data_IF_589155668107
#
_entry.id   IF_589155668107
#
_cell.length_a   1.000
_cell.length_b   1.000
_cell.length_c   1.000
_cell.angle_alpha   90.00
_cell.angle_beta   90.00
_cell.angle_gamma   90.00
#
_symmetry.space_group_name_H-M   'P 1'
#
loop_
_entity.id
_entity.type
_entity.pdbx_description
1 polymer ?
#
# COMPACT_ATOMS: atom_id res chain seq x y z
N UNK A 1 6.09 -24.70 9.12
CA UNK A 1 6.42 -23.56 10.41
C UNK A 1 6.66 -22.30 9.63
N UNK A 2 7.50 -22.01 8.69
CA UNK A 2 8.33 -21.11 8.24
C UNK A 2 7.28 -20.64 6.83
N UNK A 3 6.56 -21.17 6.29
CA UNK A 3 5.41 -20.33 5.14
C UNK A 3 4.58 -19.88 6.41
N UNK A 4 4.12 -20.21 7.42
CA UNK A 4 3.20 -19.15 8.22
C UNK A 4 4.15 -17.99 8.96
N UNK A 5 5.45 -18.31 9.27
CA UNK A 5 5.76 -17.33 9.67
C UNK A 5 6.29 -16.04 8.61
N UNK A 6 6.39 -16.21 7.36
CA UNK A 6 6.38 -15.58 6.22
C UNK A 6 5.63 -14.53 6.18
N UNK A 7 4.71 -15.32 5.84
CA UNK A 7 3.02 -14.64 5.66
C UNK A 7 2.80 -13.66 6.70
N UNK A 8 3.29 -13.52 7.73
CA UNK A 8 3.26 -13.03 8.90
C UNK A 8 3.55 -11.77 9.09
N UNK A 9 4.98 -12.02 8.36
CA UNK A 9 6.15 -11.09 8.39
C UNK A 9 5.53 -9.94 7.24
N UNK A 10 5.00 -10.93 6.14
CA UNK A 10 4.44 -9.93 4.99
C UNK A 10 3.63 -9.33 5.61
N UNK A 11 2.58 -10.07 6.42
CA UNK A 11 0.92 -8.67 6.68
C UNK A 11 1.54 -7.83 7.43
N UNK A 12 2.64 -7.86 8.79
CA UNK A 12 3.06 -6.98 9.64
C UNK A 12 3.89 -5.61 8.87
N UNK A 13 4.77 -5.92 7.77
CA UNK A 13 5.81 -4.89 7.10
C UNK A 13 4.45 -4.28 6.58
N UNK A 14 4.26 -4.79 5.46
CA UNK A 14 2.73 -3.88 4.95
C UNK A 14 1.80 -3.07 5.93
N UNK A 15 1.23 -3.68 6.66
CA UNK A 15 0.31 -2.99 7.64
C UNK A 15 0.93 -1.67 8.30
N UNK A 16 1.87 -2.07 9.05
CA UNK A 16 2.90 -0.85 9.84
C UNK A 16 2.96 0.07 8.63
N UNK A 17 3.47 -0.47 7.44
CA UNK A 17 4.45 0.81 6.62
C UNK A 17 3.11 2.08 5.97
N UNK A 18 1.49 0.95 5.98
CA UNK A 18 0.61 1.59 5.63
C UNK A 18 0.24 2.52 6.26
N UNK A 19 0.00 1.95 7.44
CA UNK A 19 -0.78 2.84 8.67
C UNK A 19 0.33 3.74 9.06
N UNK A 20 1.78 3.69 8.97
CA UNK A 20 2.46 4.68 9.42
C UNK A 20 2.56 5.71 8.81
N UNK A 21 2.54 5.66 7.01
CA UNK A 21 1.67 6.57 6.25
C UNK A 21 1.09 7.55 6.60
N UNK A 22 -0.72 6.74 6.86
CA UNK A 22 -1.49 7.10 6.75
C UNK A 22 -1.80 7.97 8.16
N UNK A 23 -1.23 7.71 9.45
CA UNK A 23 -2.17 8.19 10.77
C UNK A 23 -0.83 9.17 11.15
N UNK A 24 1.10 9.28 10.75
CA UNK A 24 1.74 10.04 10.92
C UNK A 24 1.80 11.19 9.71
N UNK A 25 1.58 10.98 8.78
CA UNK A 25 2.07 11.90 7.73
C UNK A 25 0.91 12.72 6.71
N UNK A 26 -0.17 11.70 6.51
CA UNK A 26 -1.35 12.06 5.92
C UNK A 26 -2.54 12.59 6.22
N UNK A 27 -3.19 12.41 7.51
CA UNK A 27 -4.26 12.54 8.16
C UNK A 27 -3.58 13.85 9.03
N UNK A 28 -2.58 13.79 10.19
CA UNK A 28 -1.89 15.18 10.81
C UNK A 28 -1.37 16.78 9.73
N UNK A 29 -1.25 15.63 8.58
CA UNK A 29 -1.38 17.17 7.20
C UNK A 29 0.49 17.66 7.20
N UNK A 30 1.37 16.86 7.96
CA UNK A 30 2.32 17.78 7.99
C UNK A 30 3.20 17.96 6.76
N UNK A 31 4.19 19.24 6.94
CA UNK A 31 3.88 20.39 5.70
C UNK A 31 4.97 19.24 4.59
N UNK A 32 5.67 18.07 4.41
CA UNK A 32 5.89 17.46 3.76
C UNK A 32 5.01 16.86 2.93
N UNK A 33 4.08 16.03 3.56
CA UNK A 33 2.91 15.67 3.20
C UNK A 33 1.77 16.02 2.77
N UNK A 34 2.00 17.82 2.74
CA UNK A 34 0.98 18.69 2.42
C UNK A 34 1.69 19.22 0.76
N UNK A 35 2.73 18.87 0.84
CA UNK A 35 3.79 19.60 -0.45
C UNK A 35 3.60 18.44 -1.45
N UNK A 36 3.81 17.21 -1.29
CA UNK A 36 3.43 16.11 -1.80
C UNK A 36 2.60 16.36 -2.41
N UNK A 37 1.26 16.37 -1.94
CA UNK A 37 0.06 16.09 -2.65
C UNK A 37 -0.42 17.35 -3.31
N UNK A 38 0.20 18.35 -2.89
CA UNK A 38 0.08 20.09 -3.55
C UNK A 38 1.06 19.73 -5.08
N UNK A 39 1.43 18.42 -5.28
CA UNK A 39 2.61 18.85 -6.40
C UNK A 39 1.27 17.73 -7.42
N UNK A 40 0.52 16.46 -6.78
CA UNK A 40 -0.48 15.59 -7.15
C UNK A 40 -1.35 16.54 -7.47
N UNK A 41 -1.92 17.01 -6.75
CA UNK A 41 -3.27 18.19 -7.24
C UNK A 41 -2.97 19.22 -8.47
N UNK A 42 -1.61 20.03 -8.51
CA UNK A 42 -1.41 20.49 -9.43
C UNK A 42 -1.23 19.45 -11.13
N UNK A 43 -0.35 18.38 -11.20
CA UNK A 43 -0.56 17.22 -12.07
C UNK A 43 -1.77 17.00 -12.26
N UNK A 44 -3.00 17.25 -11.75
CA UNK A 44 -4.19 17.45 -12.89
C UNK A 44 -4.69 18.50 -12.98
N UNK A 45 -3.91 19.70 -12.81
CA UNK A 45 -4.87 20.84 -13.44
C UNK A 45 -5.87 21.48 -11.98
N UNK A 46 -5.34 20.78 -10.36
CA UNK A 46 -6.46 21.06 -9.24
C UNK A 46 -7.80 20.65 -9.43
N UNK A 47 -8.26 19.97 -10.50
CA UNK A 47 -9.53 18.93 -10.54
C UNK A 47 -9.72 18.32 -9.58
N UNK A 48 -8.83 17.58 -8.79
CA UNK A 48 -8.48 17.14 -7.28
C UNK A 48 -7.91 17.64 -6.72
N UNK A 49 -8.46 18.50 -5.32
CA UNK A 49 -7.60 19.35 -4.33
C UNK A 49 -6.53 18.63 -3.74
N UNK A 50 -5.52 18.97 -3.65
CA UNK A 50 -4.54 18.17 -2.51
C UNK A 50 -5.46 17.88 -0.88
N UNK A 51 -6.66 18.27 -0.23
CA UNK A 51 -6.91 17.52 1.25
C UNK A 51 -7.77 16.13 0.12
N UNK A 52 -8.58 16.34 -0.68
CA UNK A 52 -8.80 15.12 -0.82
C UNK A 52 -7.87 13.95 -1.69
N UNK A 53 -6.80 14.71 -2.09
CA UNK A 53 -5.82 13.46 -2.27
C UNK A 53 -5.09 12.92 -1.34
N UNK A 54 -4.91 14.17 -0.31
CA UNK A 54 -4.51 13.65 0.59
C UNK A 54 -5.05 12.48 1.88
N UNK A 55 -6.03 13.02 2.44
CA UNK A 55 -7.13 11.99 3.20
C UNK A 55 -7.48 11.03 2.09
N UNK A 56 -7.62 11.00 1.00
CA UNK A 56 -8.50 10.30 0.13
C UNK A 56 -7.49 8.58 0.07
N UNK A 57 -5.76 8.86 -0.39
CA UNK A 57 -4.54 8.17 -0.06
C UNK A 57 -5.00 7.50 1.08
N UNK A 58 -4.66 8.61 2.31
CA UNK A 58 -4.68 8.24 3.68
C UNK A 58 -5.84 7.11 4.30
N UNK A 59 -6.96 7.10 3.56
CA UNK A 59 -8.30 6.00 3.62
C UNK A 59 -8.18 4.45 3.28
N UNK A 60 -7.76 5.15 1.98
CA UNK A 60 -7.13 3.88 1.02
C UNK A 60 -6.02 2.82 2.26
N UNK A 61 -4.72 3.61 2.29
CA UNK A 61 -3.82 3.06 3.17
C UNK A 61 -4.78 2.45 4.74
N UNK A 62 -5.63 3.16 5.18
CA UNK A 62 -6.14 2.37 6.19
C UNK A 62 -6.92 1.26 6.14
N UNK A 63 -7.93 1.13 5.15
CA UNK A 63 -8.45 0.36 4.72
C UNK A 63 -8.00 -1.02 3.92
N UNK A 64 -7.11 -1.08 3.41
CA UNK A 64 -5.84 -1.95 3.12
C UNK A 64 -5.30 -2.99 3.84
N UNK A 65 -4.52 -2.05 4.72
CA UNK A 65 -4.26 -2.97 6.23
C UNK A 65 -5.20 -3.55 7.00
N UNK A 66 -6.72 -3.03 7.01
CA UNK A 66 -7.47 -3.52 7.73
C UNK A 66 -7.80 -4.98 7.50
N UNK A 67 -7.54 -4.75 6.29
CA UNK A 67 -8.47 -6.12 5.25
C UNK A 67 -7.34 -6.58 4.95
N UNK A 68 -6.23 -6.56 4.82
CA UNK A 68 -5.30 -7.74 4.98
C UNK A 68 -4.92 -8.32 6.05
N UNK A 69 -5.43 -7.58 7.43
CA UNK A 69 -5.04 -8.53 8.89
C UNK A 69 -5.86 -9.63 8.83
N UNK A 70 -7.21 -9.30 8.72
CA UNK A 70 -8.20 -10.15 8.90
C UNK A 70 -8.32 -11.57 8.18
N UNK A 71 -7.89 -12.71 8.41
CA UNK A 71 -7.72 -13.81 7.97
C UNK A 71 -8.67 -14.26 6.95
N UNK A 72 -9.93 -13.81 6.56
CA UNK A 72 -11.22 -14.08 5.98
C UNK A 72 -10.51 -13.26 4.85
N UNK A 73 -10.07 -12.15 4.91
CA UNK A 73 -10.54 -11.09 3.66
C UNK A 73 -8.62 -10.78 3.66
N UNK A 74 -7.83 -11.45 3.83
CA UNK A 74 -6.65 -11.23 3.43
C UNK A 74 -6.06 -11.38 2.20
N UNK A 75 -6.81 -12.34 0.94
CA UNK A 75 -7.03 -12.47 0.20
C UNK A 75 -7.09 -11.31 -0.75
N UNK A 76 -8.42 -11.05 -0.30
CA UNK A 76 -8.89 -9.72 -1.09
C UNK A 76 -8.18 -7.96 -0.82
N UNK A 77 -8.09 -8.36 1.01
CA UNK A 77 -6.83 -7.12 1.16
C UNK A 77 -5.61 -6.88 0.50
N UNK A 78 -5.01 -8.21 -0.09
CA UNK A 78 -3.39 -8.13 -0.50
C UNK A 78 -3.35 -7.53 -1.96
N UNK A 79 -5.08 -8.22 -2.45
CA UNK A 79 -5.43 -7.77 -3.68
C UNK A 79 -6.05 -6.27 -3.86
N UNK A 80 -6.23 -5.26 -3.00
CA UNK A 80 -6.92 -3.89 -2.87
C UNK A 80 -5.03 -3.34 -2.73
N UNK A 81 -4.59 -3.78 -2.09
CA UNK A 81 -2.94 -3.21 -1.57
C UNK A 81 -1.94 -3.32 -3.09
N UNK A 82 -2.83 -4.17 -3.58
CA UNK A 82 -1.47 -4.09 -4.82
C UNK A 82 -2.19 -3.64 -5.79
N UNK A 83 -3.09 -3.23 -6.25
CA UNK A 83 -4.10 -2.77 -7.08
C UNK A 83 -3.76 -1.09 -6.85
N UNK A 84 -4.10 -0.36 -5.61
CA UNK A 84 -4.03 0.60 -5.47
C UNK A 84 -2.54 1.16 -4.94
N UNK A 85 -1.49 0.19 -4.60
CA UNK A 85 -0.17 0.27 -5.24
C UNK A 85 0.02 0.90 -6.58
N UNK A 86 -0.14 0.28 -7.08
CA UNK A 86 -0.01 0.44 -9.10
C UNK A 86 -0.03 2.10 -9.27
N UNK A 87 -1.22 2.56 -8.83
CA UNK A 87 -1.35 3.93 -8.69
C UNK A 87 -0.66 4.89 -8.44
N UNK A 88 0.10 4.74 -7.21
CA UNK A 88 1.11 5.23 -6.56
C UNK A 88 2.73 4.94 -7.27
N UNK A 89 2.32 3.76 -7.81
CA UNK A 89 3.86 3.50 -8.37
C UNK A 89 3.81 4.81 -9.64
N UNK A 90 2.57 4.76 -10.34
CA UNK A 90 2.21 5.50 -11.42
C UNK A 90 2.65 6.96 -11.12
N UNK A 91 2.17 7.02 -10.05
CA UNK A 91 2.49 8.37 -9.47
C UNK A 91 3.72 9.07 -9.33
N UNK A 92 4.74 7.97 -8.91
CA UNK A 92 6.06 8.37 -8.79
C UNK A 92 6.51 8.72 -10.02
N UNK A 93 6.23 7.66 -11.28
CA UNK A 93 6.79 7.63 -12.42
C UNK A 93 6.48 8.80 -13.01
N UNK A 94 5.41 9.52 -12.96
CA UNK A 94 4.77 10.65 -13.77
C UNK A 94 5.46 11.82 -13.55
N UNK A 95 4.89 11.86 -11.94
CA UNK A 95 5.26 13.21 -11.47
C UNK A 95 5.96 13.29 -10.43
N UNK A 96 6.00 12.32 -9.00
CA UNK A 96 7.07 12.32 -7.90
C UNK A 96 8.47 11.96 -8.00
N UNK A 97 8.79 11.46 -8.81
CA UNK A 97 10.21 11.07 -9.35
C UNK A 97 10.72 9.19 -8.66
N UNK A 98 11.79 9.47 -8.42
CA UNK A 98 12.55 7.62 -8.22
C UNK A 98 13.00 7.85 -6.89
N UNK A 99 12.53 8.74 -5.66
CA UNK A 99 13.52 8.81 -4.52
C UNK A 99 12.79 7.47 -3.58
N UNK A 100 13.55 7.28 -2.35
CA UNK A 100 13.02 7.03 -1.30
C UNK A 100 11.30 6.92 -1.25
N UNK A 101 10.52 7.24 -1.51
CA UNK A 101 9.32 6.97 -1.20
C UNK A 101 8.92 6.21 -2.66
N UNK A 102 9.68 6.17 -3.64
CA UNK A 102 9.11 4.73 -5.05
C UNK A 102 10.02 3.73 -4.62
N UNK A 103 10.87 3.92 -3.54
CA UNK A 103 11.49 2.46 -3.24
C UNK A 103 10.64 2.11 -2.12
N UNK A 104 9.62 2.44 -1.36
CA UNK A 104 8.80 2.24 -0.36
C UNK A 104 7.82 1.67 -0.52
N UNK A 105 7.17 2.47 -2.13
CA UNK A 105 5.81 1.99 -2.85
C UNK A 105 6.53 0.87 -3.50
N UNK A 106 7.27 0.85 -4.05
CA UNK A 106 7.65 -0.35 -4.33
C UNK A 106 7.51 -1.72 -3.89
N UNK A 107 8.69 -1.82 -2.71
CA UNK A 107 8.08 -2.49 -1.53
C UNK A 107 6.69 -3.13 -1.14
N UNK A 108 5.80 -2.15 -0.95
CA UNK A 108 4.65 -2.08 -0.77
C UNK A 108 3.94 -2.75 -1.53
N UNK A 109 4.04 -2.76 -2.75
CA UNK A 109 3.54 -3.49 -4.01
C UNK A 109 3.94 -4.87 -4.11
N UNK A 110 5.58 -5.11 -4.02
CA UNK A 110 5.80 -6.14 -4.26
C UNK A 110 5.39 -7.27 -3.15
N UNK A 111 5.34 -6.99 -1.87
CA UNK A 111 5.13 -7.90 -0.86
C UNK A 111 3.54 -8.45 -0.73
N UNK A 112 2.54 -7.76 -1.25
CA UNK A 112 0.88 -7.79 -1.26
C UNK A 112 1.62 -9.32 -2.34
N UNK A 113 2.06 -8.80 -3.44
CA UNK A 113 1.90 -9.80 -4.50
C UNK A 113 2.61 -10.96 -4.63
N UNK A 114 3.66 -10.97 -3.59
CA UNK A 114 4.19 -12.20 -3.18
C UNK A 114 3.58 -13.02 -1.95
N UNK A 115 2.21 -12.19 -1.36
CA UNK A 115 1.51 -12.80 -0.32
C UNK A 115 0.83 -13.21 -1.37
N UNK A 116 0.22 -12.94 -2.56
CA UNK A 116 -0.64 -13.41 -3.13
C UNK A 116 -0.21 -14.27 -3.99
N UNK A 117 0.69 -14.85 -4.60
CA UNK A 117 1.41 -15.95 -4.92
C UNK A 117 1.66 -16.97 -3.90
N UNK A 118 1.76 -16.73 -3.22
CA UNK A 118 2.22 -17.96 -2.30
C UNK A 118 0.72 -18.29 -1.21
N UNK A 119 -0.45 -17.62 -1.49
CA UNK A 119 -1.52 -18.42 -1.11
C UNK A 119 -2.60 -18.37 -2.21
N UNK A 120 -1.86 -18.61 -3.28
CA UNK A 120 -2.62 -19.57 -4.27
C UNK A 120 -2.98 -20.76 -3.81
N UNK A 121 -4.58 -21.25 -4.53
CA UNK A 121 -4.95 -22.61 -3.92
C UNK A 121 -4.14 -23.83 -4.53
N UNK A 122 -3.33 -23.46 -5.38
CA UNK A 122 -2.44 -24.75 -5.98
C UNK A 122 -1.26 -24.97 -5.49
N UNK A 123 -0.75 -23.77 -4.65
CA UNK A 123 0.39 -23.71 -3.64
C UNK A 123 0.12 -24.70 -2.34
N UNK A 124 -1.07 -24.38 -1.78
CA UNK A 124 -1.63 -24.88 -0.41
C UNK A 124 -1.48 -26.65 -0.49
N UNK A 125 -1.65 -27.38 -1.73
CA UNK A 125 -1.96 -28.52 -1.54
C UNK A 125 -0.22 -29.13 -1.57
N UNK A 126 0.54 -28.76 -2.35
CA UNK A 126 1.93 -29.45 -2.71
C UNK A 126 2.95 -29.48 -1.29
N UNK A 127 2.70 -29.32 -0.54
CA UNK A 127 2.96 -29.14 1.03
C UNK A 127 2.38 -29.83 2.09
N UNK A 128 1.14 -30.20 1.70
CA UNK A 128 0.41 -30.71 3.18
C UNK A 128 0.71 -32.83 2.70
N UNK A 129 1.09 -33.17 1.89
CA UNK A 129 1.79 -34.45 1.58
C UNK A 129 3.15 -34.63 2.42
#
# INVERSE_FOLDING_TARGET
>A
MLRKIVLIVIKVLVCLNLFYGAFFFKFPGVPFSIALFTTMSDAVHGIISQPVFRIGAGLFETIGPILFLIPRTARFGAAFIATYMIGVLMSHIFVLGYGMAFVDALITFLLPCLYLYMTRPGHAKRYAD
#
